data_IF_638107645325
#
_entry.id   IF_638107645325
#
_cell.length_a   1.000
_cell.length_b   1.000
_cell.length_c   1.000
_cell.angle_alpha   90.00
_cell.angle_beta   90.00
_cell.angle_gamma   90.00
#
_symmetry.space_group_name_H-M   'P 1'
#
loop_
_entity.id
_entity.type
_entity.pdbx_description
1 polymer ?
#
# COMPACT_ATOMS: atom_id res chain seq x y z
N UNK A 1 -13.43 26.67 22.66
CA UNK A 1 -12.59 25.51 22.85
C UNK A 1 -11.64 26.58 23.78
N UNK A 2 -11.40 25.13 24.80
CA UNK A 2 -10.63 25.52 25.42
C UNK A 2 -9.08 24.50 26.00
N UNK A 3 -8.00 24.77 25.90
CA UNK A 3 -7.22 24.38 25.89
C UNK A 3 -6.32 23.55 27.42
N UNK A 4 -6.45 22.51 28.49
CA UNK A 4 -6.27 22.34 29.13
C UNK A 4 -4.34 21.41 29.23
N UNK A 5 -3.50 22.14 29.28
CA UNK A 5 -2.33 21.52 28.78
C UNK A 5 -1.90 21.02 29.98
N UNK A 6 -2.76 20.60 31.37
CA UNK A 6 -2.13 20.16 32.49
C UNK A 6 -3.07 18.86 32.18
N UNK A 7 -4.34 18.57 31.71
CA UNK A 7 -4.83 17.61 30.96
C UNK A 7 -6.01 17.39 32.47
N UNK A 8 -5.88 18.09 33.51
CA UNK A 8 -6.38 17.69 34.96
C UNK A 8 -7.92 18.41 35.23
N UNK A 9 -8.06 18.75 34.45
CA UNK A 9 -9.43 20.00 34.79
C UNK A 9 -10.21 18.50 34.24
N UNK A 10 -11.79 19.01 35.55
CA UNK A 10 -12.38 17.99 35.38
C UNK A 10 -13.77 18.43 34.99
N UNK A 11 -14.88 17.78 34.39
CA UNK A 11 -16.25 19.11 34.29
C UNK A 11 -16.44 19.51 35.31
N UNK A 12 -16.45 19.00 36.54
CA UNK A 12 -16.76 20.32 37.61
C UNK A 12 -16.12 21.47 38.18
N UNK A 13 -14.57 21.18 37.83
CA UNK A 13 -13.76 22.48 37.21
C UNK A 13 -14.08 23.47 36.50
N UNK A 14 -14.97 22.98 35.70
CA UNK A 14 -15.35 23.29 34.13
C UNK A 14 -16.16 24.37 34.46
N UNK A 15 -17.03 23.72 34.79
CA UNK A 15 -18.65 23.96 35.17
C UNK A 15 -18.56 25.30 36.24
N UNK A 16 -17.51 25.07 37.64
CA UNK A 16 -17.29 26.09 38.78
C UNK A 16 -16.93 27.17 37.88
N UNK A 17 -15.90 27.37 36.61
CA UNK A 17 -15.34 28.03 36.56
C UNK A 17 -15.50 28.81 35.66
N UNK A 18 -16.61 28.18 34.68
CA UNK A 18 -17.74 28.71 33.59
C UNK A 18 -17.15 29.23 32.19
N UNK A 19 -17.35 30.87 32.40
CA UNK A 19 -16.90 31.92 31.55
C UNK A 19 -15.42 32.53 31.88
N UNK A 20 -15.06 32.24 33.17
CA UNK A 20 -13.42 32.30 33.92
C UNK A 20 -12.30 31.88 32.64
N UNK A 21 -12.63 30.77 32.06
CA UNK A 21 -12.13 30.15 31.49
C UNK A 21 -11.85 30.66 29.95
N UNK A 22 -10.39 30.60 29.63
CA UNK A 22 -10.19 31.38 28.12
C UNK A 22 -10.76 30.16 26.95
N UNK A 23 -11.85 30.82 26.72
CA UNK A 23 -12.52 30.03 25.60
C UNK A 23 -12.66 30.69 24.51
N UNK A 24 -11.79 30.22 23.69
CA UNK A 24 -11.40 30.35 22.03
C UNK A 24 -12.98 30.06 21.07
N UNK A 25 -13.28 30.90 20.27
CA UNK A 25 -14.23 30.80 19.20
C UNK A 25 -14.16 29.58 17.74
N UNK A 26 -14.54 29.08 17.72
CA UNK A 26 -13.55 28.01 16.36
C UNK A 26 -14.51 28.60 15.77
N UNK A 27 -13.13 29.06 14.04
CA UNK A 27 -13.46 29.45 13.11
C UNK A 27 -13.68 28.83 12.22
N UNK A 28 -13.85 27.36 12.26
CA UNK A 28 -14.31 26.25 11.44
C UNK A 28 -15.20 25.68 11.56
N UNK A 29 -16.11 24.93 11.29
CA UNK A 29 -17.47 23.84 11.66
C UNK A 29 -16.53 22.61 12.16
N UNK A 30 -15.40 22.26 11.77
CA UNK A 30 -14.28 21.15 12.59
C UNK A 30 -13.61 21.30 13.25
N UNK A 31 -13.18 20.81 14.40
CA UNK A 31 -11.88 21.43 15.03
C UNK A 31 -10.90 20.45 14.55
N UNK A 32 -10.00 20.76 14.46
CA UNK A 32 -8.51 19.99 13.48
C UNK A 32 -7.36 20.48 14.22
N UNK A 33 -6.77 20.53 15.04
CA UNK A 33 -5.65 20.17 15.67
C UNK A 33 -4.03 20.13 15.13
N UNK A 34 -3.95 18.91 14.32
CA UNK A 34 -3.77 17.67 14.21
C UNK A 34 -2.99 17.13 15.46
N UNK A 35 -1.95 16.71 15.36
CA UNK A 35 -1.05 15.97 16.67
C UNK A 35 -0.59 16.85 17.86
N UNK A 36 -1.54 16.94 18.61
CA UNK A 36 -1.69 17.56 19.90
C UNK A 36 -2.06 17.07 21.13
N UNK A 37 -0.90 16.86 22.37
CA UNK A 37 -1.58 16.15 23.32
C UNK A 37 -1.93 16.62 24.48
N UNK A 38 -2.19 17.99 24.05
CA UNK A 38 -2.91 18.60 25.55
C UNK A 38 -4.79 18.45 25.54
N UNK A 39 -5.12 17.91 26.69
CA UNK A 39 -6.39 17.81 26.88
C UNK A 39 -7.49 18.98 26.37
N UNK A 40 -8.11 18.93 25.42
CA UNK A 40 -9.03 19.71 24.55
C UNK A 40 -10.49 19.94 25.02
N UNK A 41 -11.02 21.07 25.95
CA UNK A 41 -12.93 21.34 26.30
C UNK A 41 -13.55 22.00 25.03
N UNK A 42 -14.58 21.24 24.07
CA UNK A 42 -15.43 21.93 23.57
C UNK A 42 -16.65 22.44 24.49
N UNK A 43 -17.10 23.60 24.47
CA UNK A 43 -18.81 24.45 24.47
C UNK A 43 -18.93 24.46 23.50
N UNK A 44 -20.36 23.75 23.85
CA UNK A 44 -21.28 23.65 21.84
C UNK A 44 -22.73 23.64 22.69
N UNK A 45 -23.11 25.19 22.76
CA UNK A 45 -24.88 25.18 22.35
C UNK A 45 -25.44 24.54 21.57
N UNK A 46 -26.82 23.73 22.68
CA UNK A 46 -27.11 22.90 21.29
C UNK A 46 -28.97 23.45 21.62
N UNK A 47 -29.48 24.05 20.54
CA UNK A 47 -30.79 24.38 20.24
C UNK A 47 -32.04 23.57 21.18
N UNK A 48 -32.77 23.75 21.79
CA UNK A 48 -33.92 23.07 22.14
C UNK A 48 -34.66 22.65 21.02
N UNK A 49 -35.36 21.45 21.26
CA UNK A 49 -35.83 20.53 20.09
C UNK A 49 -34.71 19.36 19.64
N UNK A 50 -33.64 19.37 19.63
CA UNK A 50 -32.61 18.09 19.35
C UNK A 50 -32.49 17.32 20.81
N UNK A 51 -33.84 16.42 21.31
CA UNK A 51 -33.88 15.23 22.31
C UNK A 51 -34.14 14.41 22.12
N UNK A 52 -33.76 13.27 22.86
CA UNK A 52 -34.36 11.53 22.70
C UNK A 52 -33.51 11.14 21.50
N UNK A 53 -34.46 9.56 21.40
CA UNK A 53 -34.18 8.23 20.41
C UNK A 53 -34.13 9.08 19.20
N UNK A 54 -34.69 9.84 18.42
CA UNK A 54 -34.88 10.51 17.24
C UNK A 54 -33.91 11.33 16.55
N UNK A 55 -33.02 11.28 17.59
CA UNK A 55 -31.66 12.38 17.21
C UNK A 55 -30.33 11.37 17.91
N UNK A 56 -29.01 11.54 17.00
CA UNK A 56 -28.04 11.07 17.51
C UNK A 56 -26.88 12.20 17.67
N UNK A 57 -26.32 12.48 18.03
CA UNK A 57 -24.83 12.60 18.52
C UNK A 57 -23.59 11.80 17.79
N UNK A 58 -23.10 12.65 16.72
CA UNK A 58 -21.79 11.61 15.93
C UNK A 58 -20.87 12.38 16.49
N UNK A 59 -19.38 11.68 16.77
CA UNK A 59 -17.99 12.32 16.71
C UNK A 59 -17.37 11.63 15.43
N UNK A 60 -17.41 11.92 14.61
CA UNK A 60 -16.67 11.25 13.33
C UNK A 60 -15.64 11.15 13.32
N UNK A 61 -14.34 10.68 13.53
CA UNK A 61 -13.25 10.29 13.54
C UNK A 61 -13.06 8.99 14.79
N UNK A 62 -12.77 7.91 14.28
CA UNK A 62 -12.69 6.80 14.98
C UNK A 62 -11.12 6.58 16.19
N UNK A 63 -10.33 7.28 15.76
CA UNK A 63 -8.59 7.62 16.06
C UNK A 63 -8.62 8.04 17.23
N UNK A 64 -9.78 8.69 18.02
CA UNK A 64 -9.52 9.57 19.40
C UNK A 64 -9.40 8.48 20.36
N UNK A 65 -8.40 8.86 21.33
CA UNK A 65 -7.54 8.11 22.57
C UNK A 65 -8.81 7.97 23.49
N UNK A 66 -8.93 9.05 24.06
CA UNK A 66 -10.01 9.94 24.92
C UNK A 66 -11.29 10.47 24.69
N UNK A 67 -12.17 10.31 24.72
CA UNK A 67 -13.32 11.10 24.65
C UNK A 67 -14.41 11.09 25.71
N UNK A 68 -14.26 12.13 26.42
CA UNK A 68 -15.86 12.08 27.27
C UNK A 68 -16.36 13.02 26.52
N UNK A 69 -17.82 13.04 27.00
CA UNK A 69 -19.19 13.56 26.22
C UNK A 69 -19.97 14.11 27.45
N UNK A 70 -20.38 15.11 27.58
CA UNK A 70 -21.25 15.58 29.06
C UNK A 70 -22.64 16.59 28.32
N UNK A 71 -23.58 15.80 29.06
CA UNK A 71 -24.47 16.86 28.06
C UNK A 71 -25.32 17.71 29.74
N UNK A 72 -25.45 18.66 29.84
CA UNK A 72 -25.19 19.74 30.74
C UNK A 72 -26.73 20.34 30.70
N UNK A 73 -27.35 20.56 31.68
CA UNK A 73 -28.90 21.04 31.76
C UNK A 73 -28.88 22.32 33.16
N UNK A 74 -28.73 23.34 33.02
CA UNK A 74 -29.04 24.44 34.50
C UNK A 74 -28.02 24.31 35.13
N UNK A 75 -26.95 24.12 34.78
CA UNK A 75 -25.66 23.85 35.28
C UNK A 75 -25.04 22.65 35.53
N UNK A 76 -26.50 21.24 35.90
CA UNK A 76 -25.84 20.29 36.16
C UNK A 76 -25.28 19.10 34.87
N UNK A 77 -24.54 18.24 35.13
CA UNK A 77 -24.51 16.79 34.56
C UNK A 77 -25.54 16.21 34.60
N UNK A 78 -26.53 15.47 33.13
CA UNK A 78 -27.45 15.25 33.28
C UNK A 78 -27.18 13.79 32.95
N UNK A 79 -25.98 13.09 31.82
CA UNK A 79 -25.36 12.45 31.05
C UNK A 79 -24.31 12.60 31.00
N UNK A 80 -23.42 11.47 31.42
CA UNK A 80 -21.88 11.71 30.90
C UNK A 80 -21.50 10.06 29.75
N UNK A 81 -20.90 10.11 28.46
CA UNK A 81 -20.52 8.84 27.61
C UNK A 81 -18.93 8.69 27.68
N UNK A 82 -18.27 7.89 28.34
CA UNK A 82 -16.80 7.68 28.30
C UNK A 82 -16.36 6.82 27.20
N UNK A 83 -16.01 7.35 26.34
CA UNK A 83 -15.60 6.35 25.21
C UNK A 83 -14.54 6.37 24.56
N UNK A 84 -13.49 5.86 23.37
CA UNK A 84 -12.43 6.43 23.21
C UNK A 84 -11.75 4.62 22.48
N UNK A 85 -10.49 5.08 21.88
CA UNK A 85 -9.96 4.08 21.38
C UNK A 85 -9.04 3.37 22.52
N UNK A 86 -8.85 4.13 23.38
CA UNK A 86 -8.01 2.97 24.61
C UNK A 86 -8.76 2.79 25.45
N UNK A 87 -10.18 2.97 24.91
CA UNK A 87 -11.45 2.26 25.99
C UNK A 87 -11.91 0.93 25.02
N UNK A 88 -12.69 0.25 25.90
CA UNK A 88 -13.62 -0.84 25.37
C UNK A 88 -13.90 -0.39 24.09
N UNK A 89 -14.19 -1.23 22.90
CA UNK A 89 -15.23 -1.31 22.08
C UNK A 89 -16.71 -1.59 22.27
N UNK A 90 -16.83 -2.16 23.78
CA UNK A 90 -17.86 -2.42 24.02
C UNK A 90 -18.43 -1.53 25.27
N UNK A 91 -17.86 -0.43 25.37
CA UNK A 91 -18.66 0.28 25.96
C UNK A 91 -19.16 1.49 25.40
N UNK A 92 -18.95 1.58 24.12
CA UNK A 92 -19.68 2.66 23.03
C UNK A 92 -21.11 2.09 23.43
N UNK A 93 -22.07 3.21 23.61
CA UNK A 93 -23.40 3.01 23.56
C UNK A 93 -23.79 2.55 22.38
N UNK A 94 -23.39 2.58 20.70
CA UNK A 94 -24.12 2.47 19.80
C UNK A 94 -22.97 1.64 19.03
N UNK A 95 -22.62 0.12 18.70
CA UNK A 95 -21.45 -0.62 18.45
C UNK A 95 -21.62 0.00 17.02
N UNK A 96 -20.25 0.95 16.92
CA UNK A 96 -20.18 1.76 15.30
C UNK A 96 -18.70 2.17 15.39
N UNK A 97 -18.00 2.52 14.16
CA UNK A 97 -16.78 3.05 14.15
C UNK A 97 -16.23 4.47 14.60
N UNK A 98 -17.59 5.23 14.21
CA UNK A 98 -17.61 6.19 14.76
C UNK A 98 -18.46 6.55 16.13
N UNK A 99 -18.10 7.32 16.89
CA UNK A 99 -18.65 7.34 18.50
C UNK A 99 -20.24 7.85 18.64
N UNK A 100 -20.89 6.71 18.37
CA UNK A 100 -22.48 7.77 18.80
C UNK A 100 -23.16 7.53 19.79
N UNK A 101 -23.92 8.50 19.93
CA UNK A 101 -24.38 8.57 21.04
C UNK A 101 -25.53 9.25 20.80
N UNK A 102 -27.21 8.65 21.63
CA UNK A 102 -28.36 8.94 21.37
C UNK A 102 -28.44 10.34 22.70
N UNK A 103 -28.84 10.82 22.21
CA UNK A 103 -29.51 12.30 22.94
C UNK A 103 -30.20 12.07 24.12
N UNK A 104 -30.03 12.04 25.29
CA UNK A 104 -31.12 12.31 26.50
C UNK A 104 -32.37 12.96 26.10
N UNK A 105 -33.37 12.03 26.58
CA UNK A 105 -34.51 12.96 26.69
C UNK A 105 -34.44 13.88 27.96
N UNK A 106 -34.49 15.15 27.47
CA UNK A 106 -34.21 16.84 28.25
C UNK A 106 -35.99 17.39 28.17
N UNK A 107 -35.91 17.92 29.49
CA UNK A 107 -37.36 19.15 29.19
C UNK A 107 -36.89 20.40 29.26
N UNK A 108 -35.64 20.37 28.61
CA UNK A 108 -35.29 22.22 28.84
C UNK A 108 -35.08 22.62 27.29
N UNK A 109 -35.57 24.18 27.18
CA UNK A 109 -35.47 24.72 25.98
C UNK A 109 -34.00 25.10 25.34
N UNK A 110 -32.95 24.78 26.61
CA UNK A 110 -31.54 24.80 26.35
C UNK A 110 -31.04 24.08 27.09
N UNK A 111 -29.61 23.27 26.25
CA UNK A 111 -28.99 22.75 27.45
C UNK A 111 -27.73 22.85 26.28
N UNK A 112 -26.30 22.52 27.11
CA UNK A 112 -24.77 22.42 26.51
C UNK A 112 -24.40 20.79 26.31
N UNK A 113 -23.46 20.82 25.67
CA UNK A 113 -22.76 19.57 25.20
C UNK A 113 -21.40 20.61 25.91
N UNK A 114 -20.74 19.63 26.57
CA UNK A 114 -19.06 19.52 26.93
C UNK A 114 -18.58 18.29 26.30
N UNK A 115 -17.60 18.22 25.85
CA UNK A 115 -16.71 17.36 24.96
C UNK A 115 -15.31 17.48 25.58
N UNK A 116 -14.84 16.16 26.27
CA UNK A 116 -12.99 16.29 26.66
C UNK A 116 -12.81 15.92 25.36
N UNK A 117 -11.67 16.14 25.01
CA UNK A 117 -11.07 14.92 23.76
C UNK A 117 -9.23 14.98 24.50
N UNK A 118 -8.70 14.13 24.57
CA UNK A 118 -6.97 14.01 24.81
C UNK A 118 -6.94 12.73 23.41
N UNK A 119 -5.60 12.73 23.11
CA UNK A 119 -4.98 11.85 22.07
C UNK A 119 -3.45 12.02 22.34
N UNK A 120 -3.00 11.29 21.56
CA UNK A 120 -1.90 10.81 21.69
C UNK A 120 -1.37 11.27 19.52
N UNK A 121 -2.71 10.83 19.04
CA UNK A 121 -2.57 10.80 17.52
C UNK A 121 -2.87 12.01 17.23
N UNK A 122 -3.42 11.93 15.67
CA UNK A 122 -4.53 13.71 15.39
C UNK A 122 -5.84 13.62 16.26
N UNK A 123 -6.02 14.95 16.65
CA UNK A 123 -6.69 15.44 17.33
C UNK A 123 -8.34 16.03 16.37
N UNK A 124 -8.88 15.26 15.83
CA UNK A 124 -9.68 15.70 15.03
C UNK A 124 -11.04 15.46 15.44
N UNK A 125 -12.26 16.52 15.53
CA UNK A 125 -13.45 16.32 16.65
C UNK A 125 -14.55 17.32 15.44
N UNK A 126 -14.86 16.29 14.15
CA UNK A 126 -15.95 16.95 13.56
C UNK A 126 -17.66 16.20 13.90
N UNK A 127 -18.16 17.62 15.11
CA UNK A 127 -19.06 16.84 15.94
C UNK A 127 -20.40 17.43 14.91
N UNK A 128 -21.09 16.35 14.75
CA UNK A 128 -22.82 16.78 14.19
C UNK A 128 -23.52 16.12 15.17
N UNK A 129 -24.64 16.51 15.25
CA UNK A 129 -26.15 15.90 15.81
C UNK A 129 -27.18 15.65 14.12
N UNK A 130 -27.25 14.25 14.42
CA UNK A 130 -27.88 13.83 13.33
C UNK A 130 -29.63 13.28 13.52
N UNK A 131 -30.70 13.26 12.48
CA UNK A 131 -31.79 12.88 12.69
C UNK A 131 -31.47 11.36 12.60
N UNK A 132 -31.84 10.56 13.26
CA UNK A 132 -31.60 8.58 13.60
C UNK A 132 -31.51 7.98 12.04
N UNK A 133 -32.68 8.46 11.48
CA UNK A 133 -32.63 7.73 10.24
C UNK A 133 -31.94 8.60 9.16
N UNK A 134 -31.64 9.92 9.21
CA UNK A 134 -31.13 10.86 8.04
C UNK A 134 -28.94 10.10 8.30
N UNK A 135 -29.17 9.94 9.75
CA UNK A 135 -27.65 9.42 9.85
C UNK A 135 -27.23 7.78 8.71
N UNK A 136 -28.09 6.82 9.24
CA UNK A 136 -28.43 5.99 8.58
C UNK A 136 -28.02 5.27 7.05
N UNK A 137 -29.16 6.29 6.66
CA UNK A 137 -29.40 6.60 5.01
C UNK A 137 -27.89 7.08 4.42
N UNK A 138 -27.02 8.04 4.72
CA UNK A 138 -25.73 8.73 4.92
C UNK A 138 -24.70 7.63 4.84
N UNK A 139 -25.12 6.79 5.86
CA UNK A 139 -24.33 5.77 6.33
C UNK A 139 -24.09 4.38 5.22
N UNK A 140 -25.03 4.25 5.26
CA UNK A 140 -25.29 2.97 3.68
C UNK A 140 -24.86 3.42 2.77
N UNK A 141 -24.67 4.53 2.17
CA UNK A 141 -24.23 4.90 0.92
C UNK A 141 -22.10 4.89 1.11
N UNK A 142 -21.74 5.28 2.74
CA UNK A 142 -20.57 5.87 2.70
C UNK A 142 -19.86 4.31 3.20
N UNK A 143 -21.01 3.19 4.01
CA UNK A 143 -20.09 2.13 4.07
C UNK A 143 -20.08 1.49 2.80
N UNK A 144 -20.93 1.35 1.53
CA UNK A 144 -20.61 1.06 0.19
C UNK A 144 -19.73 1.54 -0.56
N UNK A 145 -19.16 2.39 -0.18
CA UNK A 145 -17.99 2.60 -1.05
C UNK A 145 -16.85 2.50 -0.37
N UNK A 146 -16.47 2.13 0.92
CA UNK A 146 -15.69 1.70 1.80
C UNK A 146 -15.53 0.12 1.29
N UNK A 147 -16.67 -0.46 1.05
CA UNK A 147 -16.62 -1.93 0.59
C UNK A 147 -16.58 -2.16 -0.36
N UNK A 148 -16.78 -1.41 -1.76
CA UNK A 148 -16.11 -1.43 -2.64
C UNK A 148 -14.74 -1.19 -2.89
N UNK A 149 -14.02 0.30 -2.17
CA UNK A 149 -12.37 -0.01 -2.47
C UNK A 149 -12.00 -1.41 -1.64
N UNK A 150 -12.12 -1.79 -0.75
CA UNK A 150 -11.83 -3.10 0.26
C UNK A 150 -12.19 -4.18 -0.88
N UNK A 151 -13.30 -4.31 -1.57
CA UNK A 151 -13.56 -5.20 -2.45
C UNK A 151 -12.94 -4.91 -3.79
N UNK A 152 -12.04 -4.48 -4.38
CA UNK A 152 -11.47 -4.22 -5.36
C UNK A 152 -10.25 -4.14 -5.45
N UNK A 153 -9.25 -3.72 -4.06
CA UNK A 153 -8.44 -4.19 -3.38
C UNK A 153 -7.97 -5.79 -3.20
N UNK A 154 -8.98 -6.79 -2.58
CA UNK A 154 -8.64 -7.86 -2.57
C UNK A 154 -9.15 -8.47 -3.51
N UNK A 155 -10.37 -8.27 -4.38
CA UNK A 155 -9.99 -9.34 -6.26
C UNK A 155 -8.44 -9.11 -6.77
N UNK A 156 -8.22 -7.60 -6.74
CA UNK A 156 -6.58 -6.93 -7.36
C UNK A 156 -5.27 -8.03 -6.29
N UNK A 157 -5.15 -8.33 -5.27
CA UNK A 157 -4.58 -9.09 -4.24
C UNK A 157 -4.60 -10.43 -4.83
N UNK A 158 -6.23 -10.98 -4.51
CA UNK A 158 -6.04 -12.48 -5.28
C UNK A 158 -5.86 -12.72 -6.44
N UNK A 159 -6.43 -11.52 -7.44
CA UNK A 159 -5.69 -11.97 -8.59
C UNK A 159 -3.92 -11.91 -9.04
N UNK A 160 -3.62 -11.34 -8.82
CA UNK A 160 -2.04 -10.78 -8.46
C UNK A 160 -1.29 -12.25 -7.67
N UNK A 161 -2.14 -12.66 -7.19
CA UNK A 161 -1.41 -14.07 -6.05
C UNK A 161 -1.27 -15.31 -7.15
N UNK A 162 -2.60 -14.87 -7.96
CA UNK A 162 -2.87 -16.46 -8.88
C UNK A 162 -1.77 -15.89 -10.16
N UNK A 163 -1.28 -14.65 -11.10
CA UNK A 163 -0.61 -14.32 -11.49
C UNK A 163 0.75 -14.61 -11.04
N UNK A 164 1.07 -14.58 -9.80
CA UNK A 164 2.30 -15.16 -8.87
C UNK A 164 2.52 -16.46 -9.48
N UNK A 165 1.31 -17.21 -9.08
CA UNK A 165 1.35 -18.85 -8.75
C UNK A 165 2.06 -18.95 -10.69
N UNK A 166 1.63 -18.48 -11.29
CA UNK A 166 1.96 -18.67 -12.96
C UNK A 166 3.09 -18.26 -13.03
N UNK A 167 3.68 -17.15 -12.72
CA UNK A 167 4.73 -16.42 -13.53
C UNK A 167 5.75 -16.60 -12.64
N UNK A 168 6.13 -17.09 -11.73
CA UNK A 168 6.70 -17.00 -10.18
C UNK A 168 8.04 -15.71 -10.72
N UNK A 169 7.29 -14.84 -10.66
CA UNK A 169 8.14 -13.24 -10.23
C UNK A 169 7.77 -12.81 -9.31
N UNK A 170 8.88 -12.54 -8.44
CA UNK A 170 8.84 -12.00 -7.12
C UNK A 170 8.37 -10.42 -7.19
N UNK A 171 8.23 -9.68 -7.82
CA UNK A 171 7.71 -8.61 -8.10
C UNK A 171 6.15 -8.65 -7.64
N UNK A 172 5.45 -9.41 -7.95
CA UNK A 172 3.98 -9.90 -7.38
C UNK A 172 3.90 -10.00 -6.00
N UNK A 173 4.60 -10.98 -5.47
CA UNK A 173 5.18 -10.90 -4.09
C UNK A 173 4.83 -9.61 -3.19
N UNK A 174 5.81 -9.23 -3.67
CA UNK A 174 5.94 -7.41 -2.92
C UNK A 174 4.41 -6.25 -3.05
N UNK A 175 4.04 -6.79 -4.43
CA UNK A 175 2.63 -6.09 -4.65
C UNK A 175 1.49 -6.32 -3.98
N UNK A 176 1.42 -7.55 -4.02
CA UNK A 176 0.73 -8.84 -3.28
C UNK A 176 0.40 -7.90 -1.59
N UNK A 177 1.99 -8.43 -0.88
CA UNK A 177 2.15 -7.56 -0.05
C UNK A 177 1.76 -6.06 0.77
N UNK A 178 2.44 -5.28 0.00
CA UNK A 178 1.93 -3.94 -0.58
C UNK A 178 0.50 -3.91 -0.47
N UNK A 179 -0.35 -4.23 -1.33
CA UNK A 179 -1.65 -3.87 -1.78
C UNK A 179 -2.46 -4.55 0.09
N UNK A 180 -2.37 -5.61 0.43
CA UNK A 180 -2.43 -6.10 1.51
C UNK A 180 -2.52 -5.37 2.81
N UNK A 181 -1.22 -4.45 3.11
CA UNK A 181 -0.95 -3.85 4.11
C UNK A 181 -1.81 -2.27 3.60
N UNK A 182 -1.95 -1.98 2.58
CA UNK A 182 -2.76 -0.77 2.49
C UNK A 182 -3.65 -0.78 2.72
N UNK A 183 -4.85 -2.11 2.38
CA UNK A 183 -5.68 -2.60 2.95
C UNK A 183 -5.95 -2.65 4.45
N UNK A 184 -4.85 -3.23 5.16
CA UNK A 184 -5.58 -3.16 6.26
C UNK A 184 -5.11 -2.02 7.36
N UNK A 185 -4.07 -0.94 6.80
CA UNK A 185 -3.83 -0.12 7.31
C UNK A 185 -5.23 0.84 6.97
N UNK A 186 -6.16 0.77 5.90
CA UNK A 186 -7.58 1.90 5.63
C UNK A 186 -8.61 1.10 6.38
N UNK A 187 -8.89 -0.03 7.10
CA UNK A 187 -9.40 -0.95 7.46
C UNK A 187 -9.04 -0.06 9.22
N UNK A 188 -8.21 -0.22 9.41
CA UNK A 188 -7.71 0.37 10.85
C UNK A 188 -7.74 1.77 10.89
N UNK A 189 -7.70 2.97 9.93
CA UNK A 189 -7.98 3.80 9.92
C UNK A 189 -8.93 4.78 10.60
N UNK A 190 -10.34 3.77 9.49
CA UNK A 190 -11.21 3.82 8.87
C UNK A 190 -11.78 3.52 10.59
N UNK A 191 -11.20 2.94 11.77
CA UNK A 191 -11.96 1.78 12.61
C UNK A 191 -12.64 0.47 12.22
N UNK A 192 -12.82 0.46 10.66
CA UNK A 192 -13.64 -0.52 10.54
C UNK A 192 -13.21 -2.00 11.38
N UNK A 193 -11.56 -1.93 11.11
CA UNK A 193 -10.61 -3.20 12.20
C UNK A 193 -11.12 -3.35 13.18
N UNK A 194 -10.87 -2.39 13.95
CA UNK A 194 -11.72 -2.50 15.22
C UNK A 194 -12.83 -2.76 15.95
N UNK A 195 -13.92 -2.50 14.59
CA UNK A 195 -14.74 -2.77 14.95
C UNK A 195 -15.57 -4.45 14.98
N UNK A 196 -14.98 -4.92 13.50
CA UNK A 196 -15.44 -5.97 13.00
C UNK A 196 -14.00 -7.33 13.34
N UNK A 197 -12.96 -7.18 13.09
CA UNK A 197 -11.50 -8.28 13.58
C UNK A 197 -11.00 -8.00 14.67
N UNK A 198 -10.96 -7.14 15.60
CA UNK A 198 -10.71 -7.34 16.60
C UNK A 198 -10.72 -6.37 17.63
N UNK A 199 -11.69 -6.17 18.33
CA UNK A 199 -13.33 -4.94 19.54
C UNK A 199 -12.35 -5.23 20.66
N UNK A 200 -11.68 -6.09 21.20
CA UNK A 200 -11.38 -6.46 22.22
C UNK A 200 -9.89 -6.43 22.58
N UNK A 201 -8.84 -5.83 21.35
CA UNK A 201 -7.55 -5.78 21.25
C UNK A 201 -7.40 -4.14 21.33
N UNK A 202 -7.60 -3.56 22.40
CA UNK A 202 -7.37 -2.37 22.31
C UNK A 202 -5.99 -1.92 22.10
N UNK A 203 -5.03 -2.45 22.55
CA UNK A 203 -3.04 -1.75 22.48
C UNK A 203 -2.89 -2.33 20.74
N UNK A 204 -3.40 -3.49 20.49
CA UNK A 204 -3.52 -3.64 19.35
C UNK A 204 -3.53 -2.93 17.94
N UNK A 205 -5.06 -2.22 18.24
CA UNK A 205 -5.70 -1.19 17.21
C UNK A 205 -4.51 -0.12 16.94
N UNK A 206 -4.25 0.15 18.02
CA UNK A 206 -3.56 1.47 17.58
C UNK A 206 -1.85 1.10 16.79
N UNK A 207 -0.90 0.12 17.59
CA UNK A 207 -0.04 -0.46 17.04
C UNK A 207 -0.01 -1.11 15.74
N UNK A 208 -1.53 -2.01 15.46
CA UNK A 208 -1.47 -2.39 13.58
C UNK A 208 -1.49 -1.35 12.65
N UNK A 209 -2.19 0.42 13.31
CA UNK A 209 -1.93 1.36 12.10
C UNK A 209 -0.65 1.70 11.87
N UNK A 210 0.65 1.68 12.75
CA UNK A 210 1.93 1.79 12.04
C UNK A 210 2.40 0.75 11.83
N UNK A 211 1.97 -0.32 12.23
CA UNK A 211 2.66 -1.91 11.47
C UNK A 211 2.54 -1.96 10.06
N UNK A 212 0.92 -1.70 9.52
CA UNK A 212 0.57 -2.12 8.26
C UNK A 212 0.88 -0.74 7.67
N UNK A 213 0.82 0.68 7.93
CA UNK A 213 1.80 1.55 7.00
C UNK A 213 2.78 1.05 6.67
N UNK A 214 4.26 0.74 7.96
CA UNK A 214 5.27 0.34 7.57
C UNK A 214 5.28 -0.56 6.30
N UNK A 215 4.59 -1.56 7.08
CA UNK A 215 4.51 -2.95 5.66
C UNK A 215 4.66 -2.53 4.76
N UNK A 216 3.48 -1.40 4.20
CA UNK A 216 3.13 -1.30 3.10
C UNK A 216 4.73 -0.40 2.70
N UNK A 217 5.13 -0.12 3.05
CA UNK A 217 6.39 0.88 3.11
C UNK A 217 7.65 0.01 2.79
N UNK A 218 7.74 -0.82 3.44
CA UNK A 218 8.62 -2.25 3.32
C UNK A 218 8.45 -3.10 1.88
N UNK A 219 7.01 -3.05 1.68
CA UNK A 219 6.69 -3.81 0.62
C UNK A 219 6.28 -3.16 -0.98
N UNK A 220 6.66 -2.23 -0.71
CA UNK A 220 6.59 -0.98 -1.94
C UNK A 220 7.82 -0.38 -2.30
N UNK A 221 8.83 -0.52 -1.39
CA UNK A 221 10.65 -0.31 -2.11
C UNK A 221 10.76 -1.62 -2.13
N UNK A 222 10.69 -2.81 -1.77
CA UNK A 222 10.73 -3.81 -2.39
C UNK A 222 10.12 -4.16 -3.78
N UNK A 223 8.84 -3.96 -4.20
CA UNK A 223 8.81 -3.86 -5.29
C UNK A 223 9.53 -3.05 -5.97
N UNK A 224 9.83 -1.82 -6.09
CA UNK A 224 10.29 -0.74 -6.83
C UNK A 224 11.78 -1.76 -7.25
N UNK A 225 12.46 -1.85 -6.04
CA UNK A 225 13.75 -2.98 -6.12
C UNK A 225 13.59 -3.91 -7.56
N UNK A 226 12.83 -5.15 -6.89
CA UNK A 226 12.59 -6.06 -8.00
C UNK A 226 11.57 -5.79 -9.05
N UNK A 227 10.59 -4.65 -9.61
CA UNK A 227 10.09 -4.39 -10.86
C UNK A 227 11.17 -3.50 -11.94
N UNK A 228 11.75 -2.89 -10.71
CA UNK A 228 12.77 -1.59 -11.85
C UNK A 228 14.16 -2.98 -11.85
N UNK A 229 14.23 -3.85 -11.40
CA UNK A 229 15.80 -4.72 -11.72
C UNK A 229 16.93 -3.10 -11.35
N UNK A 230 16.66 -2.70 -10.07
CA UNK A 230 17.81 -1.46 -9.70
C UNK A 230 18.96 -2.49 -9.67
N UNK A 231 19.27 -3.23 -8.89
CA UNK A 231 20.76 -3.73 -8.68
C UNK A 231 21.68 -4.19 -9.70
N UNK A 232 20.84 -4.28 -10.94
CA UNK A 232 21.89 -4.36 -12.44
C UNK A 232 21.79 -2.61 -12.99
N UNK A 233 20.77 -2.14 -13.07
CA UNK A 233 20.48 -0.82 -13.43
C UNK A 233 21.20 0.30 -12.46
N UNK A 234 20.95 0.54 -11.46
CA UNK A 234 21.29 1.59 -10.13
C UNK A 234 21.39 1.07 -9.31
N UNK A 235 22.58 0.60 -8.77
CA UNK A 235 22.86 -0.07 -7.45
C UNK A 235 22.89 0.76 -6.24
N UNK A 236 23.34 2.30 -6.32
CA UNK A 236 22.74 2.76 -5.18
C UNK A 236 21.44 3.44 -5.06
N UNK A 237 20.68 3.42 -5.94
CA UNK A 237 19.43 3.08 -5.31
C UNK A 237 18.88 2.42 -4.78
N UNK A 238 19.00 1.27 -5.60
CA UNK A 238 19.00 -0.11 -4.40
C UNK A 238 19.26 -0.14 -2.94
N UNK A 239 20.25 0.30 -2.88
CA UNK A 239 21.20 0.02 -1.48
C UNK A 239 20.15 1.24 -0.37
N UNK A 240 19.89 2.59 -1.32
CA UNK A 240 19.30 3.33 -0.04
C UNK A 240 17.80 3.15 -0.49
N UNK A 241 17.05 2.45 -1.15
CA UNK A 241 15.66 1.96 -0.95
C UNK A 241 15.53 0.38 0.39
N UNK A 242 16.71 -0.48 -0.07
CA UNK A 242 17.25 -1.48 0.74
C UNK A 242 17.36 -0.62 2.54
N UNK A 243 17.86 0.46 2.61
CA UNK A 243 18.15 1.27 3.63
C UNK A 243 16.77 1.33 4.37
N UNK A 244 16.06 2.01 3.21
CA UNK A 244 14.47 2.12 3.85
C UNK A 244 13.86 1.11 4.29
N UNK A 245 13.60 -0.03 3.50
CA UNK A 245 13.26 -1.21 4.05
C UNK A 245 13.62 -1.36 5.29
N UNK A 246 14.80 -1.82 5.62
CA UNK A 246 15.68 -1.91 6.86
C UNK A 246 15.14 -0.89 7.83
N UNK A 247 14.84 0.48 7.94
CA UNK A 247 14.53 1.50 8.94
C UNK A 247 13.24 0.64 9.33
N UNK A 248 11.86 0.67 7.59
CA UNK A 248 10.61 0.49 8.24
C UNK A 248 10.40 -0.75 9.02
N UNK A 249 11.32 -1.85 8.60
CA UNK A 249 11.22 -3.18 9.66
C UNK A 249 11.68 -2.68 10.91
N UNK A 250 12.64 -2.06 11.20
CA UNK A 250 12.80 -1.91 12.50
C UNK A 250 11.83 -0.69 12.82
N UNK A 251 11.39 0.44 12.78
CA UNK A 251 10.44 0.86 12.88
C UNK A 251 8.57 0.24 13.11
N UNK A 252 8.55 -0.77 12.19
CA UNK A 252 7.06 -1.61 12.71
C UNK A 252 7.69 -2.60 13.72
N UNK A 253 8.56 -2.94 14.02
CA UNK A 253 9.31 -3.94 15.21
C UNK A 253 9.32 -2.82 16.61
N UNK A 254 10.00 -1.81 16.21
CA UNK A 254 9.56 -0.69 17.89
C UNK A 254 8.18 -0.17 17.58
N UNK A 255 7.19 -0.12 17.01
CA UNK A 255 5.94 0.65 17.28
C UNK A 255 5.34 -0.01 17.96
N UNK A 256 5.60 -1.43 18.43
CA UNK A 256 5.20 -2.41 19.78
C UNK A 256 5.41 -1.67 21.01
N UNK A 257 6.47 -0.98 21.19
CA UNK A 257 6.92 -0.50 22.52
C UNK A 257 7.24 1.22 22.77
N UNK A 258 7.42 1.78 21.60
CA UNK A 258 7.74 3.23 22.07
C UNK A 258 6.29 3.96 21.90
N UNK A 259 5.70 5.02 22.57
CA UNK A 259 4.82 5.57 22.15
C UNK A 259 4.25 6.06 21.27
N UNK A 260 2.55 5.93 20.88
CA UNK A 260 1.89 5.84 19.87
C UNK A 260 2.10 7.20 19.27
N UNK A 261 2.35 7.93 20.08
CA UNK A 261 2.48 9.54 19.15
C UNK A 261 3.80 9.41 18.28
N UNK A 262 5.01 8.97 18.91
CA UNK A 262 6.21 9.26 18.30
C UNK A 262 6.93 7.85 16.88
N UNK A 263 5.54 6.68 17.45
CA UNK A 263 5.39 5.81 16.51
C UNK A 263 5.02 6.28 15.12
N UNK A 264 4.26 7.15 14.80
CA UNK A 264 3.23 7.51 13.89
C UNK A 264 3.81 8.63 13.68
N UNK A 265 4.24 9.67 14.20
CA UNK A 265 5.16 10.35 13.20
C UNK A 265 6.18 10.30 12.59
N UNK A 266 7.04 9.60 13.16
CA UNK A 266 8.42 8.32 12.43
C UNK A 266 7.75 7.63 11.40
N UNK A 267 6.62 7.01 11.14
CA UNK A 267 5.95 6.69 10.31
C UNK A 267 5.73 7.65 9.38
N UNK A 268 5.09 8.45 9.14
CA UNK A 268 4.51 9.68 8.73
C UNK A 268 6.57 10.33 7.80
N UNK A 269 7.02 10.38 8.93
CA UNK A 269 8.20 11.19 8.26
C UNK A 269 9.16 9.90 7.04
N UNK A 270 8.92 8.79 7.58
CA UNK A 270 9.46 7.64 6.69
C UNK A 270 8.95 7.83 5.22
N UNK A 271 7.42 7.40 5.43
CA UNK A 271 6.45 6.74 4.32
C UNK A 271 6.15 8.22 3.26
N UNK A 272 6.69 9.43 3.37
CA UNK A 272 6.10 10.84 2.73
C UNK A 272 7.52 10.61 1.57
N UNK A 273 8.69 10.70 2.05
CA UNK A 273 9.81 10.83 1.61
C UNK A 273 10.59 9.57 0.65
N UNK A 274 10.42 8.72 1.36
CA UNK A 274 10.06 7.21 0.67
C UNK A 274 9.35 6.72 -0.33
N UNK A 275 8.07 7.42 -0.41
CA UNK A 275 7.18 7.36 -1.62
C UNK A 275 7.85 8.82 -2.73
N UNK A 276 8.30 9.64 -2.29
CA UNK A 276 8.99 10.72 -3.12
C UNK A 276 10.53 9.85 -3.51
N UNK A 277 10.48 9.05 -3.28
CA UNK A 277 12.24 8.44 -4.02
C UNK A 277 11.68 7.60 -4.58
N UNK A 278 10.61 6.72 -4.53
CA UNK A 278 10.00 5.53 -5.38
C UNK A 278 9.84 6.22 -6.57
N UNK A 279 9.10 7.35 -6.53
CA UNK A 279 8.36 7.85 -7.52
C UNK A 279 9.76 8.89 -8.68
N UNK A 280 11.14 9.23 -7.66
CA UNK A 280 11.85 9.72 -8.20
C UNK A 280 13.03 8.93 -8.97
N UNK A 281 13.06 7.41 -8.56
CA UNK A 281 13.68 6.91 -9.12
C UNK A 281 13.00 5.77 -10.36
N UNK A 282 11.79 6.37 -10.00
CA UNK A 282 11.01 5.69 -11.42
C UNK A 282 10.89 6.36 -12.26
N UNK A 283 10.79 8.20 -12.19
CA UNK A 283 10.94 9.05 -13.19
C UNK A 283 12.13 9.31 -13.84
N UNK A 284 13.56 9.22 -13.57
CA UNK A 284 14.53 9.01 -13.72
C UNK A 284 14.83 7.81 -14.57
N UNK A 285 14.43 6.55 -14.64
CA UNK A 285 14.97 5.70 -15.26
C UNK A 285 13.67 5.82 -16.54
N UNK A 286 12.62 6.22 -16.56
CA UNK A 286 11.68 6.64 -17.01
C UNK A 286 12.33 7.28 -18.43
N UNK A 287 12.82 8.44 -17.99
CA UNK A 287 13.43 10.10 -18.78
C UNK A 287 14.66 9.35 -18.76
N UNK A 288 15.33 7.80 -18.53
CA UNK A 288 16.66 7.21 -19.29
C UNK A 288 15.88 6.27 -20.31
N UNK A 289 15.04 6.69 -20.76
CA UNK A 289 14.30 5.30 -21.73
C UNK A 289 13.54 3.88 -20.99
N UNK A 290 13.36 4.31 -19.71
CA UNK A 290 13.01 2.54 -19.82
C UNK A 290 11.48 2.53 -19.45
N UNK A 291 11.09 2.42 -20.82
CA UNK A 291 9.43 2.44 -21.32
C UNK A 291 8.67 1.88 -20.32
N UNK A 292 9.13 0.47 -19.17
CA UNK A 292 8.77 -0.60 -18.83
C UNK A 292 7.87 0.17 -17.52
N UNK A 293 9.00 1.78 -17.16
CA UNK A 293 8.38 2.51 -16.17
C UNK A 293 7.31 3.48 -15.70
N UNK A 294 6.83 3.45 -17.17
CA UNK A 294 5.49 4.28 -17.83
C UNK A 294 4.16 4.49 -16.32
N UNK A 295 3.72 3.11 -16.20
CA UNK A 295 2.78 2.97 -15.93
C UNK A 295 3.35 2.77 -14.31
N UNK A 296 3.92 2.76 -13.79
CA UNK A 296 4.73 2.56 -12.37
C UNK A 296 4.89 4.06 -11.77
N UNK A 297 5.20 5.12 -12.78
CA UNK A 297 5.47 6.46 -12.12
C UNK A 297 4.18 7.26 -12.29
N UNK A 298 3.24 6.86 -13.07
CA UNK A 298 1.89 7.50 -12.88
C UNK A 298 0.74 6.71 -12.19
N UNK A 299 1.27 5.65 -11.67
CA UNK A 299 0.55 4.99 -10.41
C UNK A 299 1.16 5.51 -9.11
N UNK A 300 2.47 5.57 -8.84
CA UNK A 300 3.09 6.56 -7.50
C UNK A 300 2.24 8.11 -7.68
N UNK A 301 2.50 8.56 -8.57
CA UNK A 301 2.10 10.20 -8.55
C UNK A 301 0.40 10.43 -8.09
N UNK A 302 -0.38 9.30 -8.91
CA UNK A 302 -1.80 9.77 -8.41
C UNK A 302 -1.66 8.96 -6.49
N UNK A 303 -1.26 8.02 -6.55
CA UNK A 303 -0.89 7.66 -4.80
C UNK A 303 -0.22 8.79 -3.89
N UNK A 304 0.86 9.15 -5.06
CA UNK A 304 1.66 10.26 -3.93
C UNK A 304 0.47 11.35 -3.67
N UNK A 305 -0.20 12.05 -4.41
CA UNK A 305 -0.88 13.43 -4.46
C UNK A 305 -2.29 13.11 -3.37
N UNK A 306 -2.54 11.80 -3.36
CA UNK A 306 -3.53 11.11 -2.16
C UNK A 306 -3.05 11.35 -0.67
N UNK A 307 -1.92 10.61 -1.22
CA UNK A 307 -1.00 10.39 0.28
C UNK A 307 -0.86 11.79 0.86
N UNK A 308 -0.28 12.60 0.51
CA UNK A 308 0.02 13.71 0.86
C UNK A 308 -1.13 14.89 1.19
N UNK A 309 -2.02 15.01 0.19
CA UNK A 309 -3.13 15.47 1.12
C UNK A 309 -4.40 14.63 2.25
N UNK A 310 -3.90 13.61 2.11
CA UNK A 310 -4.19 12.61 3.26
C UNK A 310 -3.35 13.21 4.41
N UNK A 311 -1.98 13.05 4.50
CA UNK A 311 -1.57 13.44 5.26
C UNK A 311 -1.16 15.02 6.06
N UNK A 312 -1.27 15.65 5.03
CA UNK A 312 -1.50 17.18 5.77
C UNK A 312 -3.14 17.86 6.32
N UNK A 313 -4.01 16.54 5.86
CA UNK A 313 -5.09 17.10 6.54
C UNK A 313 -5.61 16.44 7.84
N UNK A 314 -4.36 15.21 8.28
CA UNK A 314 -4.42 14.67 9.42
C UNK A 314 -3.13 15.20 10.65
N UNK A 315 -2.11 16.16 9.90
CA UNK A 315 -1.55 16.89 9.92
C UNK A 315 -2.20 18.21 10.67
N UNK A 316 -3.29 18.99 10.13
CA UNK A 316 -4.13 19.50 10.51
C UNK A 316 -3.94 20.99 9.62
N UNK A 317 -3.20 21.11 8.93
CA UNK A 317 -2.77 22.50 8.07
C UNK A 317 -3.95 22.68 6.55
N UNK A 318 -4.19 20.89 6.45
CA UNK A 318 -5.51 21.26 5.76
C UNK A 318 -7.26 20.91 6.11
N UNK A 319 -8.46 21.46 5.80
CA UNK A 319 -9.44 21.31 6.07
C UNK A 319 -10.12 19.96 6.13
N UNK A 320 -10.82 19.11 6.55
CA UNK A 320 -11.45 17.91 6.15
C UNK A 320 -12.32 17.64 5.41
N UNK A 321 -12.42 17.50 4.27
CA UNK A 321 -13.14 17.56 3.40
C UNK A 321 -13.45 16.25 2.22
N UNK A 322 -14.22 16.08 1.53
CA UNK A 322 -14.26 15.00 0.78
C UNK A 322 -13.22 14.57 -0.29
N UNK A 323 -12.45 15.48 0.01
CA UNK A 323 -11.21 15.59 -1.16
C UNK A 323 -10.34 14.46 -0.47
N UNK A 324 -9.78 15.69 0.79
CA UNK A 324 -9.09 14.75 1.92
C UNK A 324 -9.36 13.17 2.43
N UNK A 325 -10.53 13.34 2.43
CA UNK A 325 -11.16 12.17 2.95
C UNK A 325 -10.75 10.78 2.03
N UNK A 326 -11.36 10.87 0.75
CA UNK A 326 -11.23 9.98 -0.26
C UNK A 326 -10.42 10.10 -1.13
N UNK A 327 -9.47 11.04 -1.53
CA UNK A 327 -8.51 11.15 -2.77
C UNK A 327 -7.57 10.39 -2.26
N UNK A 328 -6.67 9.77 -0.86
CA UNK A 328 -5.95 8.36 -0.91
C UNK A 328 -6.80 6.80 -1.42
N UNK A 329 -8.26 6.90 -1.52
CA UNK A 329 -8.77 5.59 -1.38
C UNK A 329 -8.61 5.79 -3.31
N UNK A 330 -8.94 6.52 -4.12
CA UNK A 330 -9.29 6.58 -5.24
C UNK A 330 -7.62 6.33 -5.72
N UNK A 331 -7.02 7.21 -5.34
CA UNK A 331 -5.31 7.06 -5.63
C UNK A 331 -4.69 5.75 -5.93
N UNK A 332 -5.32 4.91 -4.51
CA UNK A 332 -4.58 3.38 -4.15
C UNK A 332 -5.39 2.88 -5.45
N UNK A 333 -6.51 2.93 -5.76
CA UNK A 333 -7.36 1.93 -6.63
C UNK A 333 -6.97 2.74 -8.11
N UNK A 334 -6.73 3.35 -8.45
CA UNK A 334 -6.01 4.05 -9.57
C UNK A 334 -4.56 3.25 -9.76
N UNK A 335 -3.77 3.25 -8.66
CA UNK A 335 -2.60 2.98 -8.49
C UNK A 335 -2.62 1.28 -8.52
N UNK A 336 -3.48 0.36 -7.90
CA UNK A 336 -3.16 -0.57 -7.80
C UNK A 336 -3.86 -1.54 -9.48
N UNK A 337 -4.62 -0.70 -9.89
CA UNK A 337 -5.12 -1.26 -11.68
C UNK A 337 -3.35 -0.67 -12.55
N UNK A 338 -2.90 0.58 -12.75
CA UNK A 338 -1.66 1.00 -13.04
C UNK A 338 -0.73 -0.13 -13.05
N UNK A 339 -0.18 -0.55 -11.86
CA UNK A 339 0.39 -1.79 -11.65
C UNK A 339 0.64 -2.71 -12.17
N UNK A 340 -0.97 -3.91 -11.65
CA UNK A 340 -1.39 -4.47 -12.61
C UNK A 340 -0.98 -4.53 -14.21
N UNK A 341 -1.50 -3.62 -14.64
CA UNK A 341 -0.77 -3.00 -16.04
C UNK A 341 0.48 -3.78 -16.35
N UNK A 342 1.31 -2.60 -15.81
CA UNK A 342 2.87 -2.52 -15.67
C UNK A 342 3.29 -3.61 -15.46
N UNK A 343 3.26 -4.46 -14.68
CA UNK A 343 3.16 -5.95 -14.38
C UNK A 343 2.94 -7.15 -15.82
N UNK A 344 1.79 -6.59 -16.09
CA UNK A 344 1.44 -7.25 -17.16
C UNK A 344 1.87 -7.34 -18.82
N UNK A 345 2.43 -5.75 -18.94
CA UNK A 345 3.27 -5.40 -20.13
C UNK A 345 4.57 -5.77 -19.66
N UNK A 346 5.37 -5.94 -18.47
CA UNK A 346 6.66 -6.30 -18.40
C UNK A 346 6.94 -7.87 -18.73
N UNK A 347 5.93 -8.91 -18.38
CA UNK A 347 5.92 -10.46 -18.72
C UNK A 347 5.24 -10.24 -20.41
N UNK A 348 4.65 -9.39 -21.11
CA UNK A 348 4.40 -9.03 -22.45
C UNK A 348 5.43 -9.16 -23.21
N UNK A 349 6.65 -8.41 -22.68
CA UNK A 349 7.80 -7.56 -23.16
C UNK A 349 9.13 -8.68 -23.13
N UNK A 350 9.10 -9.07 -21.90
CA UNK A 350 9.90 -10.42 -22.24
C UNK A 350 9.49 -11.65 -22.98
N UNK A 351 8.34 -12.15 -23.04
CA UNK A 351 7.84 -13.00 -23.57
C UNK A 351 8.00 -12.51 -25.25
N UNK A 352 7.80 -11.27 -25.61
CA UNK A 352 8.16 -11.25 -27.06
C UNK A 352 9.84 -11.23 -27.69
N UNK A 353 10.38 -10.97 -25.93
CA UNK A 353 12.10 -10.75 -26.56
C UNK A 353 12.43 -12.78 -26.24
N UNK A 354 12.08 -13.28 -25.70
CA UNK A 354 12.22 -14.86 -25.33
C UNK A 354 12.30 -15.32 -26.39
N UNK A 355 10.68 -15.19 -27.03
CA UNK A 355 10.04 -15.83 -28.60
C UNK A 355 11.05 -15.38 -29.60
N UNK A 356 11.83 -13.84 -29.79
CA UNK A 356 12.27 -13.66 -30.68
C UNK A 356 13.99 -14.14 -30.64
N UNK A 357 14.05 -14.00 -29.30
CA UNK A 357 15.51 -14.89 -28.89
C UNK A 357 15.87 -16.20 -30.20
N UNK A 358 14.25 -17.18 -29.54
CA UNK A 358 14.42 -18.42 -29.81
C UNK A 358 13.91 -19.11 -31.34
N UNK A 359 13.15 -17.73 -31.92
CA UNK A 359 13.17 -17.93 -33.57
C UNK A 359 14.74 -17.74 -34.26
N UNK A 360 15.00 -16.85 -33.86
CA UNK A 360 16.40 -16.58 -34.05
C UNK A 360 17.50 -17.66 -34.09
N UNK A 361 17.63 -18.53 -32.81
CA UNK A 361 18.12 -19.54 -32.61
C UNK A 361 17.62 -20.36 -33.57
N UNK A 362 16.67 -20.45 -33.85
CA UNK A 362 16.05 -22.04 -35.05
C UNK A 362 16.25 -21.60 -36.34
N UNK A 363 16.66 -20.19 -36.77
CA UNK A 363 16.78 -19.82 -38.01
C UNK A 363 18.24 -19.41 -38.02
N UNK A 364 19.24 -19.97 -37.38
CA UNK A 364 20.63 -19.99 -37.28
C UNK A 364 20.63 -21.33 -36.98
N UNK A 365 20.18 -22.12 -36.88
CA UNK A 365 20.41 -23.57 -36.70
C UNK A 365 19.97 -24.15 -38.30
N UNK A 366 18.50 -23.66 -38.60
CA UNK A 366 18.04 -23.90 -39.98
C UNK A 366 19.54 -23.44 -41.53
N UNK A 367 19.95 -21.90 -41.04
CA UNK A 367 20.86 -21.72 -41.81
C UNK A 367 22.24 -22.47 -41.79
N UNK A 368 22.70 -22.84 -40.67
CA UNK A 368 23.60 -23.75 -39.77
C UNK A 368 23.72 -24.75 -40.99
N UNK A 369 22.65 -25.57 -41.12
CA UNK A 369 22.38 -27.02 -41.21
C UNK A 369 21.79 -26.90 -42.66
N UNK A 370 21.51 -25.96 -43.54
CA UNK A 370 21.54 -25.51 -45.09
C UNK A 370 22.49 -25.45 -45.48
N UNK A 371 23.85 -24.62 -44.67
CA UNK A 371 24.87 -24.50 -45.30
C UNK A 371 26.07 -25.70 -45.07
N UNK A 372 25.77 -26.54 -44.45
CA UNK A 372 26.74 -27.82 -43.89
C UNK A 372 26.02 -28.97 -44.83
N UNK A 373 24.65 -29.03 -45.36
CA UNK A 373 24.15 -29.90 -46.22
C UNK A 373 24.47 -29.83 -47.46
N UNK A 374 24.12 -28.58 -48.11
CA UNK A 374 24.79 -27.56 -49.30
C UNK A 374 25.96 -27.37 -49.31
N UNK A 375 26.87 -27.82 -48.86
CA UNK A 375 28.24 -27.34 -49.22
C UNK A 375 28.88 -27.93 -50.54
N UNK A 376 29.83 -27.60 -51.00
CA UNK A 376 30.18 -27.70 -52.18
C UNK A 376 31.52 -28.41 -51.63
N UNK A 377 31.97 -27.87 -50.79
CA UNK A 377 33.58 -28.45 -49.88
C UNK A 377 33.19 -29.64 -49.10
N UNK A 378 33.90 -30.72 -48.69
CA UNK A 378 33.99 -31.82 -47.72
C UNK A 378 33.90 -31.04 -46.37
N UNK A 379 32.82 -31.01 -45.71
CA UNK A 379 33.16 -30.57 -44.14
C UNK A 379 33.12 -31.96 -43.48
N UNK A 380 34.08 -32.38 -42.11
CA UNK A 380 34.22 -33.55 -41.74
C UNK A 380 34.58 -32.64 -39.91
N UNK A 381 33.96 -33.70 -38.91
CA UNK A 381 34.69 -33.39 -37.67
C UNK A 381 34.90 -34.62 -37.17
N UNK A 382 36.44 -34.54 -36.15
CA UNK A 382 36.73 -35.64 -35.82
C UNK A 382 37.02 -35.21 -34.49
N UNK A 383 36.88 -36.59 -33.58
CA UNK A 383 37.73 -36.59 -32.24
C UNK A 383 39.18 -36.10 -32.10
N UNK A 384 39.64 -36.31 -30.88
CA UNK A 384 41.42 -35.98 -30.68
C UNK A 384 42.03 -36.82 -31.55
N UNK A 385 41.30 -38.45 -31.32
CA UNK A 385 42.13 -39.57 -31.47
C UNK A 385 42.07 -40.15 -33.54
N UNK A 386 41.52 -38.75 -34.09
CA UNK A 386 41.24 -38.84 -35.39
C UNK A 386 39.87 -39.83 -35.92
N UNK A 387 39.03 -40.31 -35.17
CA UNK A 387 37.89 -40.76 -35.81
C UNK A 387 36.71 -39.59 -36.17
N UNK A 388 35.83 -40.03 -37.13
CA UNK A 388 35.01 -39.23 -37.53
C UNK A 388 33.87 -39.42 -36.76
N UNK A 389 33.64 -37.98 -36.17
CA UNK A 389 32.13 -37.60 -35.60
C UNK A 389 30.72 -37.27 -36.56
N UNK A 390 31.53 -36.23 -37.39
CA UNK A 390 30.42 -36.09 -38.11
C UNK A 390 30.82 -35.97 -39.84
N UNK A 391 30.17 -36.08 -41.13
CA UNK A 391 30.61 -35.88 -42.43
C UNK A 391 29.57 -35.48 -43.22
N UNK A 392 29.78 -34.27 -43.95
CA UNK A 392 28.54 -33.65 -44.70
C UNK A 392 28.47 -34.52 -46.36
N UNK A 393 27.31 -34.49 -46.98
CA UNK A 393 27.00 -35.25 -48.05
C UNK A 393 28.50 -35.22 -49.18
N UNK A 394 28.32 -33.67 -49.07
CA UNK A 394 30.05 -33.85 -50.36
C UNK A 394 30.93 -34.07 -49.55
N UNK A 395 31.27 -34.64 -48.55
CA UNK A 395 32.83 -35.13 -48.50
C UNK A 395 32.37 -36.86 -48.43
N UNK A 396 31.14 -37.18 -47.78
CA UNK A 396 30.41 -38.78 -48.74
C UNK A 396 30.81 -38.95 -49.85
N UNK A 397 29.91 -38.08 -50.74
CA UNK A 397 30.02 -38.14 -52.13
C UNK A 397 31.53 -37.93 -53.02
N UNK A 398 32.30 -37.04 -51.88
CA UNK A 398 33.71 -36.84 -53.11
C UNK A 398 34.92 -38.59 -52.90
N UNK A 399 34.29 -38.84 -51.41
CA UNK A 399 35.04 -40.07 -51.39
C UNK A 399 34.11 -41.65 -51.94
N UNK A 400 33.02 -41.53 -52.39
CA UNK A 400 32.60 -42.43 -53.10
C UNK A 400 31.50 -43.16 -52.70
N UNK A 401 30.92 -42.58 -51.22
CA UNK A 401 29.99 -43.24 -50.75
C UNK A 401 28.05 -42.28 -50.51
N UNK A 402 27.44 -43.52 -50.56
CA UNK A 402 26.37 -42.96 -50.71
C UNK A 402 25.29 -42.28 -49.89
N UNK A 403 25.69 -42.22 -48.70
CA UNK A 403 25.33 -41.61 -47.86
C UNK A 403 26.37 -41.23 -46.58
N UNK A 404 26.43 -39.80 -45.52
CA UNK A 404 27.24 -39.50 -44.52
C UNK A 404 27.61 -40.79 -43.53
N UNK A 405 26.40 -41.39 -42.72
CA UNK A 405 26.40 -42.23 -42.69
C UNK A 405 26.89 -43.66 -42.67
N UNK A 406 26.74 -44.15 -43.98
CA UNK A 406 27.85 -45.44 -44.74
C UNK A 406 29.10 -44.88 -44.40
N UNK A 407 29.66 -43.69 -44.30
CA UNK A 407 30.54 -43.65 -44.42
C UNK A 407 31.17 -43.65 -42.77
N UNK A 408 30.60 -43.10 -41.97
CA UNK A 408 31.00 -42.54 -40.26
C UNK A 408 31.53 -44.30 -39.74
N UNK A 409 30.11 -45.03 -40.36
CA UNK A 409 30.21 -46.51 -39.69
C UNK A 409 31.25 -47.53 -40.52
N UNK A 410 31.82 -47.37 -41.52
CA UNK A 410 33.02 -47.57 -41.89
C UNK A 410 34.48 -47.14 -41.49
N UNK A 411 34.37 -46.00 -41.40
CA UNK A 411 35.74 -44.98 -40.77
C UNK A 411 35.38 -45.51 -39.50
N UNK A 412 35.13 -46.24 -38.40
CA UNK A 412 35.04 -46.66 -37.01
C UNK A 412 36.02 -47.93 -36.74
N UNK A 413 36.91 -47.89 -38.16
CA UNK A 413 38.15 -48.85 -37.96
C UNK A 413 39.47 -48.52 -38.82
N UNK A 414 39.45 -47.45 -39.20
CA UNK A 414 40.56 -46.32 -40.17
C UNK A 414 40.61 -44.81 -39.39
N UNK A 415 42.36 -44.76 -39.49
CA UNK A 415 42.52 -43.45 -39.16
C UNK A 415 42.22 -42.47 -40.41
N UNK A 416 41.96 -41.03 -39.78
CA UNK A 416 41.54 -39.89 -41.17
C UNK A 416 42.91 -39.48 -42.06
N UNK A 417 44.01 -39.79 -41.20
CA UNK A 417 45.20 -39.49 -41.90
C UNK A 417 45.55 -40.41 -43.14
N UNK A 418 44.80 -41.82 -42.96
CA UNK A 418 45.53 -42.48 -43.92
C UNK A 418 44.97 -41.72 -45.70
N UNK A 419 44.28 -40.76 -45.77
CA UNK A 419 43.57 -40.22 -46.86
C UNK A 419 43.70 -38.83 -47.18
N UNK A 420 44.52 -38.00 -46.07
CA UNK A 420 45.06 -36.76 -45.74
C UNK A 420 46.95 -37.06 -46.73
N UNK A 421 46.95 -37.48 -48.00
CA UNK A 421 48.48 -37.48 -48.20
C UNK A 421 48.95 -36.10 -47.77
N UNK A 422 50.42 -36.59 -47.42
CA UNK A 422 50.92 -34.84 -47.29
C UNK A 422 51.68 -33.82 -47.92
N UNK A 423 51.74 -34.82 -49.63
CA UNK A 423 51.41 -34.21 -50.65
C UNK A 423 50.71 -33.09 -51.13
N UNK A 424 49.52 -32.99 -50.76
CA UNK A 424 48.48 -31.90 -51.12
C UNK A 424 48.52 -30.59 -50.15
N UNK A 425 49.31 -30.40 -49.65
CA UNK A 425 49.65 -28.89 -48.74
C UNK A 425 50.61 -27.87 -49.55
#
# INVERSE_FOLDING_TARGET
MHHDASGRLQIDDVLARGDELDWENMPAKTLNLGFNTDAVWLRVPVPGGLQGDGFLLEVGYALLDQLDVYFVVDGGVVQKVSTGDQRSFWQRPIWHRNYLMPLPEMKADRWQLYVRVQSEGSVEVPLRIWERDAFWNLEQGTLLVKGAFAGILLVMVLYNIFVFLVVRDQSYLYYVGYGFSILLFQLSIDGLAYQYMWPDLKGWHQSSIVLFVCFAAVFRCMFTIAFLNLPSRWSAAAWVLSAVVTVALLLASLSVVIPYNLAIKLAALLVLPSTMLCLGVGAILLYQGLRRARYFVAGWLVYFVGAALFALSKMGWLPVNLWTEYLLQVGVTVEIVLFSMALADSINLERREKQQAQRQSIQNLERYRSLYENAVEGIYQSDIDGRLIAVNPAMAAMLGYSAPEEMIQEYLRRDVSEFLDESDY
#
